data_IF_063068553565
#
_entry.id   IF_063068553565
#
_cell.length_a   1.000
_cell.length_b   1.000
_cell.length_c   1.000
_cell.angle_alpha   90.00
_cell.angle_beta   90.00
_cell.angle_gamma   90.00
#
_symmetry.space_group_name_H-M   'P 1'
#
loop_
_entity.id
_entity.type
_entity.pdbx_description
1 polymer ?
#
# COMPACT_ATOMS: atom_id res chain seq x y z
N UNK A 1 -6.86 -8.33 -26.73
CA UNK A 1 -5.45 -8.22 -25.74
C UNK A 1 -4.82 -9.37 -25.90
N UNK A 2 -3.63 -9.63 -27.00
CA UNK A 2 -2.87 -10.70 -26.78
C UNK A 2 -3.09 -11.24 -25.24
N UNK A 3 -3.46 -12.29 -24.26
CA UNK A 3 -2.83 -12.86 -23.38
C UNK A 3 -1.22 -12.92 -22.57
N UNK A 4 -1.19 -12.60 -21.23
CA UNK A 4 -0.26 -12.56 -21.15
C UNK A 4 0.21 -13.55 -19.84
N UNK A 5 1.48 -14.58 -20.24
CA UNK A 5 2.01 -15.10 -19.04
C UNK A 5 2.41 -14.10 -17.77
N UNK A 6 1.90 -14.38 -16.80
CA UNK A 6 1.64 -13.39 -15.53
C UNK A 6 2.59 -14.73 -14.24
N UNK A 7 3.46 -13.99 -13.46
CA UNK A 7 3.85 -14.81 -12.81
C UNK A 7 3.79 -13.93 -11.78
N UNK A 8 3.16 -14.61 -10.44
CA UNK A 8 3.53 -14.41 -8.63
C UNK A 8 4.40 -14.55 -8.07
N UNK A 9 5.66 -13.40 -7.82
CA UNK A 9 6.29 -14.14 -6.53
C UNK A 9 6.00 -14.05 -5.12
N UNK A 10 5.84 -15.20 -4.54
CA UNK A 10 5.12 -15.09 -3.60
C UNK A 10 4.02 -15.57 -3.30
N UNK A 11 3.30 -16.33 -4.61
CA UNK A 11 1.80 -16.38 -4.08
C UNK A 11 0.86 -16.86 -3.26
N UNK A 12 1.30 -17.09 -2.37
CA UNK A 12 1.26 -18.35 -0.99
C UNK A 12 0.96 -17.23 0.28
N UNK A 13 1.61 -16.13 -0.18
CA UNK A 13 1.74 -15.18 0.90
C UNK A 13 0.15 -13.95 1.06
N UNK A 14 -0.20 -13.32 2.30
CA UNK A 14 -1.37 -12.52 1.89
C UNK A 14 -1.28 -11.41 0.96
N UNK A 15 -0.86 -10.84 0.83
CA UNK A 15 -0.50 -10.17 -0.75
C UNK A 15 -0.51 -10.63 -2.18
N UNK A 16 0.24 -11.83 -2.25
CA UNK A 16 0.15 -12.69 -3.13
C UNK A 16 -1.48 -13.13 -3.55
N UNK A 17 -2.18 -13.87 -2.67
CA UNK A 17 -3.09 -14.25 -2.84
C UNK A 17 -4.41 -12.65 -3.12
N UNK A 18 -4.40 -11.81 -2.53
CA UNK A 18 -5.01 -11.11 -2.80
C UNK A 18 -4.58 -10.01 -4.60
N UNK A 19 -3.29 -10.31 -4.72
CA UNK A 19 -3.00 -10.47 -6.38
C UNK A 19 -3.74 -10.83 -7.15
N UNK A 20 -4.18 -12.30 -6.77
CA UNK A 20 -5.04 -13.70 -7.63
C UNK A 20 -6.00 -13.11 -7.82
N UNK A 21 -6.70 -12.35 -6.51
CA UNK A 21 -7.97 -11.92 -6.49
C UNK A 21 -8.17 -10.97 -7.09
N UNK A 22 -7.67 -10.13 -7.23
CA UNK A 22 -7.14 -8.64 -7.87
C UNK A 22 -7.39 -8.86 -9.30
N UNK A 23 -6.34 -9.84 -10.04
CA UNK A 23 -6.28 -10.36 -11.51
C UNK A 23 -7.84 -10.63 -12.16
N UNK A 24 -8.30 -11.62 -11.05
CA UNK A 24 -9.52 -12.27 -11.68
C UNK A 24 -10.77 -11.14 -11.25
N UNK A 25 -11.11 -10.41 -10.86
CA UNK A 25 -11.94 -9.27 -10.27
C UNK A 25 -11.66 -8.27 -11.51
N UNK A 26 -10.54 -7.98 -11.96
CA UNK A 26 -10.64 -6.84 -13.15
C UNK A 26 -10.33 -7.59 -14.20
N UNK A 27 -10.62 -8.87 -14.22
CA UNK A 27 -10.41 -9.63 -16.08
C UNK A 27 -8.97 -9.50 -16.26
N UNK A 28 -7.84 -9.30 -15.55
CA UNK A 28 -6.55 -9.32 -16.43
C UNK A 28 -6.36 -10.28 -17.27
N UNK A 29 -5.58 -10.00 -18.87
CA UNK A 29 -5.83 -10.67 -19.46
C UNK A 29 -4.37 -12.02 -19.49
N UNK A 30 -4.71 -12.73 -18.50
CA UNK A 30 -3.49 -13.53 -17.68
C UNK A 30 -3.74 -15.16 -18.96
N UNK A 31 -2.73 -15.27 -19.97
CA UNK A 31 -2.82 -16.81 -20.94
C UNK A 31 -1.96 -17.74 -20.63
N UNK A 32 -1.39 -17.64 -18.97
CA UNK A 32 -0.81 -18.65 -18.25
C UNK A 32 -0.12 -17.94 -16.83
N UNK A 33 -0.77 -18.84 -15.94
CA UNK A 33 0.08 -18.01 -14.39
C UNK A 33 0.99 -18.96 -14.05
N UNK A 34 2.18 -18.12 -13.56
CA UNK A 34 2.78 -19.08 -12.97
C UNK A 34 3.40 -18.59 -11.95
N UNK A 35 2.84 -19.21 -10.58
CA UNK A 35 2.69 -19.22 -9.06
C UNK A 35 3.70 -19.77 -8.38
N UNK A 36 4.71 -18.78 -7.87
CA UNK A 36 5.94 -19.08 -7.01
C UNK A 36 5.93 -18.81 -5.70
N UNK A 37 6.73 -19.40 -5.32
CA UNK A 37 7.09 -19.28 -3.78
C UNK A 37 8.07 -20.06 -3.20
N UNK A 38 8.25 -20.01 -1.84
CA UNK A 38 9.11 -20.65 -1.62
C UNK A 38 9.41 -22.17 -1.44
N UNK A 39 10.04 -22.92 -1.53
CA UNK A 39 10.41 -24.96 -1.65
C UNK A 39 9.47 -25.63 -0.97
N UNK A 40 9.26 -24.72 0.58
CA UNK A 40 7.93 -25.20 1.77
C UNK A 40 6.78 -25.28 0.98
N UNK A 41 6.58 -25.01 -0.25
CA UNK A 41 5.17 -24.50 -0.71
C UNK A 41 5.12 -24.74 -2.12
N UNK A 42 6.47 -25.36 -2.48
CA UNK A 42 5.95 -25.86 -3.66
C UNK A 42 4.68 -27.26 -3.58
N UNK A 43 4.15 -27.31 -4.99
CA UNK A 43 3.23 -28.58 -4.75
C UNK A 43 2.12 -28.23 -4.46
N UNK A 44 2.18 -27.39 -3.98
CA UNK A 44 0.45 -26.83 -3.10
C UNK A 44 -0.23 -26.09 -4.97
N UNK A 45 -1.74 -26.46 -4.44
CA UNK A 45 -2.51 -25.85 -5.18
C UNK A 45 -3.20 -24.87 -4.93
N UNK A 46 -3.32 -23.77 -5.74
CA UNK A 46 -3.87 -22.29 -5.68
C UNK A 46 -5.25 -22.47 -6.78
N UNK A 47 -6.25 -21.97 -6.77
CA UNK A 47 -8.00 -21.46 -7.51
C UNK A 47 -7.40 -20.69 -8.14
N UNK A 48 -7.20 -20.19 -9.47
CA UNK A 48 -7.68 -19.09 -10.79
C UNK A 48 -8.16 -19.39 -11.53
N UNK A 49 -9.36 -18.80 -11.77
CA UNK A 49 -10.84 -18.78 -12.90
C UNK A 49 -11.22 -19.85 -12.75
N UNK A 50 -11.40 -21.02 -11.22
CA UNK A 50 -11.77 -21.80 -10.68
C UNK A 50 -10.45 -23.36 -11.43
N UNK A 51 -9.26 -22.69 -11.80
CA UNK A 51 -8.96 -24.12 -12.16
C UNK A 51 -7.79 -24.18 -11.21
N UNK A 52 -7.69 -25.30 -10.52
CA UNK A 52 -6.49 -25.34 -9.98
C UNK A 52 -4.63 -25.33 -10.88
N UNK A 53 -4.27 -24.36 -10.21
CA UNK A 53 -2.84 -24.29 -10.75
C UNK A 53 -1.99 -24.16 -9.63
N UNK A 54 -0.46 -25.10 -9.87
CA UNK A 54 0.51 -25.92 -9.06
C UNK A 54 1.33 -24.71 -8.73
N UNK A 55 1.55 -24.54 -7.87
CA UNK A 55 2.82 -23.48 -6.98
C UNK A 55 4.32 -24.01 -7.68
N UNK A 56 4.81 -23.52 -8.06
CA UNK A 56 6.19 -23.47 -8.57
C UNK A 56 7.24 -22.92 -7.35
N UNK A 57 8.60 -23.38 -7.17
CA UNK A 57 9.66 -23.03 -6.28
C UNK A 57 9.93 -21.75 -6.95
N UNK A 58 10.42 -20.67 -6.48
CA UNK A 58 10.59 -19.33 -6.87
C UNK A 58 12.24 -19.80 -7.29
N UNK A 59 12.40 -19.33 -8.47
CA UNK A 59 14.27 -19.90 -9.19
C UNK A 59 14.25 -19.26 -10.31
N UNK A 60 15.12 -18.48 -11.07
CA UNK A 60 15.69 -17.79 -11.78
C UNK A 60 14.88 -18.42 -13.43
N UNK A 61 15.07 -20.10 -13.63
CA UNK A 61 14.33 -20.82 -14.21
C UNK A 61 12.77 -20.22 -14.25
N UNK A 62 12.32 -20.65 -13.78
CA UNK A 62 11.04 -20.32 -13.56
C UNK A 62 10.12 -18.82 -14.09
N UNK A 63 11.26 -18.19 -14.42
CA UNK A 63 10.98 -16.93 -15.07
C UNK A 63 10.91 -16.85 -16.27
N UNK A 64 11.23 -18.02 -17.34
CA UNK A 64 11.58 -18.35 -18.86
C UNK A 64 9.83 -18.04 -19.55
N UNK A 65 9.92 -17.43 -20.10
CA UNK A 65 8.82 -17.18 -20.72
C UNK A 65 7.39 -16.07 -20.41
N UNK A 66 8.21 -15.83 -19.30
CA UNK A 66 7.05 -14.70 -18.33
C UNK A 66 7.52 -13.32 -19.02
N UNK A 67 6.00 -12.48 -18.68
CA UNK A 67 5.60 -10.99 -19.86
C UNK A 67 5.77 -10.49 -18.33
N UNK A 68 5.12 -10.45 -17.56
CA UNK A 68 4.87 -9.58 -16.21
C UNK A 68 5.14 -10.66 -15.11
N UNK A 69 5.60 -10.16 -13.80
CA UNK A 69 6.08 -10.68 -12.38
C UNK A 69 5.19 -9.34 -11.98
N UNK A 70 4.13 -10.22 -10.93
CA UNK A 70 3.27 -9.22 -9.46
C UNK A 70 4.96 -10.16 -8.13
N UNK A 71 5.72 -9.14 -8.03
CA UNK A 71 6.31 -9.43 -6.72
C UNK A 71 5.64 -9.05 -5.69
N UNK A 72 5.55 -10.14 -4.61
CA UNK A 72 4.93 -10.06 -3.13
C UNK A 72 5.78 -10.71 -1.91
N UNK A 73 6.93 -10.50 -2.34
CA UNK A 73 8.06 -11.19 -1.74
C UNK A 73 9.14 -10.49 -0.64
N UNK A 74 9.69 -10.64 0.08
CA UNK A 74 10.62 -9.83 1.35
C UNK A 74 11.56 -9.62 0.11
N UNK A 75 12.41 -8.33 0.84
CA UNK A 75 13.40 -7.59 0.20
C UNK A 75 14.48 -8.16 -0.42
N UNK A 76 15.07 -9.24 0.39
CA UNK A 76 16.44 -10.04 0.19
C UNK A 76 15.41 -10.95 -1.10
N UNK A 77 14.56 -11.56 -1.10
CA UNK A 77 14.27 -12.18 -2.58
C UNK A 77 14.25 -11.59 -3.97
N UNK A 78 13.29 -10.42 -3.32
CA UNK A 78 13.44 -9.22 -4.37
C UNK A 78 14.66 -9.09 -5.52
N UNK A 79 15.85 -8.55 -4.10
CA UNK A 79 16.95 -8.42 -5.00
C UNK A 79 17.66 -9.48 -5.61
N UNK A 80 17.18 -10.88 -4.89
CA UNK A 80 17.87 -11.86 -5.79
C UNK A 80 17.29 -12.58 -7.42
N UNK A 81 15.90 -12.38 -6.99
CA UNK A 81 14.99 -13.09 -8.69
C UNK A 81 14.45 -11.74 -9.45
N UNK A 82 14.27 -10.25 -8.65
CA UNK A 82 13.59 -10.00 -9.90
C UNK A 82 14.26 -9.43 -11.21
N UNK A 83 16.24 -9.39 -10.67
CA UNK A 83 16.59 -8.76 -11.56
C UNK A 83 16.91 -10.08 -12.69
N UNK A 84 16.82 -11.33 -12.21
CA UNK A 84 16.79 -12.59 -13.30
C UNK A 84 15.92 -12.60 -13.88
N UNK A 85 14.28 -12.10 -13.70
CA UNK A 85 13.42 -12.39 -14.20
C UNK A 85 13.41 -10.92 -15.34
N UNK A 86 13.58 -10.07 -14.83
CA UNK A 86 14.42 -8.77 -15.86
C UNK A 86 14.90 -9.39 -17.07
N UNK A 87 15.94 -9.64 -16.97
CA UNK A 87 17.16 -10.15 -17.58
C UNK A 87 16.40 -11.43 -18.56
N UNK A 88 15.65 -11.84 -18.03
CA UNK A 88 14.61 -12.72 -18.98
C UNK A 88 13.31 -12.32 -20.52
N UNK A 89 13.50 -10.97 -20.18
CA UNK A 89 12.33 -9.88 -20.64
C UNK A 89 11.42 -9.94 -19.95
N UNK A 90 11.00 -10.35 -19.08
CA UNK A 90 9.80 -10.26 -18.43
C UNK A 90 9.02 -8.53 -17.74
N UNK A 91 8.56 -7.58 -17.29
CA UNK A 91 8.33 -6.61 -16.52
C UNK A 91 7.42 -7.23 -15.35
N UNK A 92 8.62 -6.54 -13.94
CA UNK A 92 8.54 -6.68 -12.67
C UNK A 92 7.65 -5.64 -12.14
N UNK A 93 6.75 -5.69 -11.44
CA UNK A 93 6.04 -4.87 -10.36
C UNK A 93 6.59 -5.13 -9.05
N UNK A 94 7.14 -4.58 -8.43
CA UNK A 94 7.70 -5.45 -6.81
C UNK A 94 6.78 -4.75 -5.94
N UNK A 95 6.28 -5.32 -5.17
CA UNK A 95 5.64 -4.81 -3.41
C UNK A 95 6.91 -4.18 -2.56
N UNK A 96 7.93 -4.97 -2.52
CA UNK A 96 8.80 -4.84 -1.45
C UNK A 96 9.51 -3.49 -1.37
N UNK A 97 10.25 -3.12 -0.90
CA UNK A 97 11.28 -1.91 -0.74
C UNK A 97 12.79 -2.32 -1.09
N UNK A 98 13.13 -3.11 -1.78
CA UNK A 98 14.21 -3.23 -2.01
C UNK A 98 14.28 -2.15 -2.79
N UNK A 99 14.01 -1.56 -4.25
CA UNK A 99 13.93 -0.84 -5.17
C UNK A 99 13.28 0.41 -5.31
N UNK A 100 12.89 0.75 -4.37
CA UNK A 100 11.62 1.96 -4.09
C UNK A 100 12.17 3.26 -4.17
N UNK A 101 13.68 3.33 -3.70
CA UNK A 101 14.31 4.65 -3.97
C UNK A 101 15.72 4.49 -5.26
N UNK A 102 15.53 3.52 -5.69
CA UNK A 102 16.69 3.41 -6.78
C UNK A 102 16.13 4.51 -7.72
N UNK A 103 16.68 4.94 -8.60
CA UNK A 103 17.15 6.57 -9.63
C UNK A 103 16.45 5.62 -10.43
N UNK A 104 17.09 4.89 -10.99
CA UNK A 104 16.21 4.24 -12.60
C UNK A 104 15.46 3.00 -12.21
N UNK A 105 14.62 3.28 -11.20
CA UNK A 105 13.45 2.17 -11.23
C UNK A 105 12.08 3.18 -10.49
N UNK A 106 10.79 3.72 -11.49
CA UNK A 106 9.80 4.42 -11.37
C UNK A 106 9.28 3.71 -9.82
N UNK A 107 8.64 4.74 -9.55
CA UNK A 107 7.60 4.18 -8.16
C UNK A 107 6.42 5.17 -8.38
N UNK A 108 5.61 4.00 -8.70
CA UNK A 108 3.92 4.31 -9.08
C UNK A 108 3.26 3.82 -8.21
N UNK A 109 2.47 5.18 -8.39
CA UNK A 109 1.21 5.19 -8.05
C UNK A 109 -0.19 5.55 -9.61
N UNK A 110 -0.79 4.67 -9.85
CA UNK A 110 -1.63 5.20 -11.46
C UNK A 110 -2.23 5.99 -11.15
N UNK A 111 -2.67 6.48 -10.33
CA UNK A 111 -3.95 7.30 -9.94
C UNK A 111 -2.69 8.86 -9.99
N UNK A 112 -1.55 9.15 -9.67
CA UNK A 112 -0.80 10.14 -9.56
C UNK A 112 0.39 10.26 -10.64
N UNK A 113 1.27 9.32 -10.75
CA UNK A 113 2.75 9.33 -11.80
C UNK A 113 2.03 8.60 -12.56
N UNK A 114 0.92 8.02 -13.48
CA UNK A 114 1.19 6.66 -14.40
C UNK A 114 2.40 6.77 -15.70
N UNK A 115 2.27 7.97 -16.13
CA UNK A 115 3.64 8.65 -16.88
C UNK A 115 4.99 7.73 -16.93
N UNK A 116 5.09 7.39 -15.35
CA UNK A 116 6.84 6.76 -14.89
C UNK A 116 6.74 5.07 -15.27
N UNK A 117 5.32 4.74 -15.70
CA UNK A 117 5.82 3.62 -15.82
C UNK A 117 6.32 3.37 -17.23
N UNK A 118 6.42 4.16 -17.95
CA UNK A 118 6.93 4.37 -19.53
C UNK A 118 8.66 4.60 -19.39
N UNK A 119 8.90 4.58 -18.48
CA UNK A 119 10.44 4.61 -18.08
C UNK A 119 11.22 3.82 -17.12
N UNK A 120 11.15 2.27 -17.19
CA UNK A 120 11.56 2.01 -16.37
C UNK A 120 13.09 0.58 -17.16
N UNK A 121 14.20 1.47 -17.05
CA UNK A 121 15.05 0.90 -17.98
C UNK A 121 15.47 -0.47 -17.48
N UNK A 122 15.16 -1.14 -16.13
CA UNK A 122 15.69 -2.37 -15.58
C UNK A 122 14.46 -3.35 -15.59
N UNK A 123 13.75 -2.79 -16.73
CA UNK A 123 11.87 -3.84 -16.33
C UNK A 123 11.87 -4.17 -14.99
N UNK A 124 11.88 -3.12 -14.06
CA UNK A 124 11.45 -3.60 -13.10
C UNK A 124 10.79 -2.13 -12.25
N UNK A 125 9.66 -1.66 -11.83
CA UNK A 125 8.93 -0.63 -11.17
C UNK A 125 8.55 -1.07 -9.91
N UNK A 126 8.36 -0.29 -8.61
CA UNK A 126 7.95 -0.13 -7.93
C UNK A 126 6.29 -0.36 -7.23
N UNK A 127 5.95 -0.84 -6.54
CA UNK A 127 4.91 -0.64 -6.10
C UNK A 127 5.45 0.33 -4.35
N UNK A 128 4.54 1.57 -4.18
CA UNK A 128 4.54 2.29 -2.83
C UNK A 128 4.47 1.29 -1.24
N UNK A 129 4.71 2.01 -0.40
CA UNK A 129 4.18 1.30 1.00
C UNK A 129 2.91 1.91 1.28
N UNK A 130 2.35 0.66 1.32
CA UNK A 130 0.83 0.87 1.53
C UNK A 130 0.27 2.20 2.17
N UNK A 131 0.89 2.60 3.16
CA UNK A 131 0.65 3.75 3.67
C UNK A 131 0.92 5.04 3.18
N UNK A 132 1.57 5.16 2.60
CA UNK A 132 1.93 5.66 1.28
C UNK A 132 0.88 5.90 0.07
N UNK A 133 0.43 4.94 0.19
CA UNK A 133 -0.68 4.95 -1.06
C UNK A 133 -1.94 5.67 -0.44
N UNK A 134 -2.02 4.97 0.38
CA UNK A 134 -3.35 5.13 0.83
C UNK A 134 -3.69 6.85 1.36
N UNK A 135 -2.17 7.16 1.94
CA UNK A 135 -2.01 8.82 2.46
C UNK A 135 -2.16 10.01 1.11
N UNK A 136 -1.85 9.13 0.52
CA UNK A 136 -1.23 10.10 -0.98
C UNK A 136 -2.63 10.18 -2.25
N UNK A 137 -2.71 8.63 -2.34
CA UNK A 137 -4.13 8.64 -3.54
C UNK A 137 -5.36 10.05 -2.86
N UNK A 138 -5.76 10.76 -1.99
CA UNK A 138 -6.15 11.77 -1.38
C UNK A 138 -5.57 13.01 -1.53
N UNK A 139 -4.90 13.16 -1.30
CA UNK A 139 -3.69 14.20 -0.96
C UNK A 139 -3.45 14.50 -2.52
N UNK A 140 -3.41 13.69 -3.71
CA UNK A 140 -2.60 14.45 -5.09
C UNK A 140 -3.56 15.27 -5.79
N UNK A 141 -5.08 15.24 -5.40
CA UNK A 141 -5.88 16.52 -6.51
C UNK A 141 -6.23 17.35 -5.13
N UNK A 142 -5.38 17.29 -3.76
CA UNK A 142 -5.84 18.82 -3.30
C UNK A 142 -3.87 19.17 -3.98
N UNK A 143 -3.13 18.65 -4.22
CA UNK A 143 -1.93 19.23 -4.06
C UNK A 143 -1.90 19.82 -6.20
N UNK A 144 -2.99 19.24 -6.63
CA UNK A 144 -2.87 19.78 -8.34
C UNK A 144 -3.64 20.78 -8.07
N UNK A 145 -5.18 20.95 -7.25
CA UNK A 145 -5.58 21.87 -6.67
C UNK A 145 -5.35 23.03 -6.09
N UNK A 146 -3.85 22.89 -5.23
CA UNK A 146 -3.94 24.14 -4.52
C UNK A 146 -2.31 24.02 -3.97
N UNK A 147 -1.58 22.91 -4.52
CA UNK A 147 0.13 23.30 -4.41
C UNK A 147 0.47 22.55 -2.98
N UNK A 148 0.50 21.49 -2.87
CA UNK A 148 0.75 20.63 -0.95
C UNK A 148 2.53 21.32 -1.01
N UNK A 149 2.80 21.74 0.26
CA UNK A 149 3.98 22.58 0.85
C UNK A 149 4.34 21.52 1.71
N UNK A 150 3.50 20.96 2.99
CA UNK A 150 4.05 19.88 4.06
C UNK A 150 2.33 19.15 4.15
N UNK A 151 2.67 18.00 4.93
CA UNK A 151 2.11 16.77 5.06
C UNK A 151 2.55 16.73 6.45
N UNK A 152 1.56 16.65 7.84
CA UNK A 152 1.66 16.34 9.16
C UNK A 152 0.83 14.92 8.94
N UNK A 153 1.15 13.84 9.34
CA UNK A 153 0.61 12.19 9.56
C UNK A 153 0.31 11.49 10.62
N UNK A 154 -0.91 11.24 10.93
CA UNK A 154 -0.86 9.90 12.09
C UNK A 154 -1.10 8.91 11.79
N UNK A 155 -0.51 7.90 11.19
CA UNK A 155 -0.90 6.91 10.56
C UNK A 155 -1.93 5.82 12.22
N UNK A 156 -2.89 5.11 11.86
CA UNK A 156 -3.56 3.99 12.64
C UNK A 156 -3.44 2.43 11.41
N UNK A 157 -2.31 2.02 11.75
CA UNK A 157 -1.98 0.73 10.90
C UNK A 157 -2.37 -0.48 11.23
N UNK A 158 -3.29 -1.07 10.84
CA UNK A 158 -3.85 -2.42 11.17
C UNK A 158 -2.85 -3.73 10.84
N UNK A 159 -2.94 -4.48 12.05
CA UNK A 159 -2.27 -5.52 12.08
C UNK A 159 -1.88 -6.44 10.75
N UNK A 160 -2.82 -6.44 9.84
CA UNK A 160 -2.23 -6.93 8.87
C UNK A 160 -0.88 -6.46 7.95
N UNK A 161 -0.59 -5.23 8.33
CA UNK A 161 0.70 -5.02 7.72
C UNK A 161 2.01 -5.64 7.77
N UNK A 162 1.68 -6.76 9.01
CA UNK A 162 2.84 -7.59 9.75
C UNK A 162 2.30 -8.91 9.23
N UNK A 163 1.60 -8.85 7.92
CA UNK A 163 1.09 -10.21 7.31
C UNK A 163 0.67 -11.14 8.29
N UNK A 164 0.34 -12.98 7.90
CA UNK A 164 -0.38 -13.81 8.61
C UNK A 164 0.11 -13.64 9.77
N UNK A 165 1.10 -13.78 10.41
CA UNK A 165 1.84 -13.47 11.69
C UNK A 165 1.03 -12.56 12.87
N UNK A 166 1.20 -11.76 12.17
CA UNK A 166 0.38 -10.36 12.70
C UNK A 166 -1.15 -10.33 13.21
N UNK A 167 -2.05 -10.80 11.80
CA UNK A 167 -3.39 -10.86 11.81
C UNK A 167 -3.42 -12.21 13.19
N UNK A 168 -2.92 -13.09 12.70
CA UNK A 168 -2.92 -14.59 14.10
C UNK A 168 -3.06 -13.79 15.37
N UNK A 169 -1.76 -13.14 15.32
CA UNK A 169 -1.17 -12.45 16.87
C UNK A 169 -2.66 -11.62 17.45
N UNK A 170 -3.13 -10.91 16.47
CA UNK A 170 -4.22 -10.01 17.44
C UNK A 170 -5.12 -11.03 17.64
N UNK A 171 -5.41 -12.22 16.84
CA UNK A 171 -6.39 -12.92 17.48
C UNK A 171 -6.78 -13.37 18.09
N UNK A 172 -5.14 -14.19 18.81
CA UNK A 172 -4.66 -14.98 20.02
C UNK A 172 -4.87 -14.10 20.98
N UNK A 173 -4.13 -12.77 20.98
CA UNK A 173 -3.72 -11.84 21.89
C UNK A 173 -5.14 -11.62 22.85
N UNK A 174 -6.39 -11.25 21.28
CA UNK A 174 -8.07 -10.71 21.77
C UNK A 174 -8.28 -11.62 22.45
N UNK A 175 -8.68 -13.27 22.21
CA UNK A 175 -9.44 -14.57 23.00
C UNK A 175 -8.62 -14.48 24.14
N UNK A 176 -7.33 -14.70 24.31
CA UNK A 176 -6.56 -14.58 25.63
C UNK A 176 -7.37 -13.80 26.69
N UNK A 177 -7.68 -12.35 26.82
CA UNK A 177 -7.77 -11.51 27.06
C UNK A 177 -9.60 -11.25 27.57
N UNK A 178 -9.68 -11.96 26.37
CA UNK A 178 -11.33 -12.17 26.51
C UNK A 178 -11.90 -13.36 27.44
N UNK A 179 -11.08 -14.25 27.67
CA UNK A 179 -10.77 -15.41 28.35
C UNK A 179 -10.19 -14.87 30.23
N UNK A 180 -10.06 -13.62 30.53
CA UNK A 180 -9.76 -13.43 31.38
C UNK A 180 -8.25 -13.62 31.20
N UNK A 181 -7.24 -14.13 30.67
CA UNK A 181 -5.87 -14.61 30.70
C UNK A 181 -5.10 -13.54 30.30
N UNK A 182 -3.64 -14.06 31.06
CA UNK A 182 -2.43 -13.25 30.64
C UNK A 182 -1.82 -13.08 29.33
N UNK A 183 -1.76 -12.61 28.80
CA UNK A 183 -1.25 -12.47 26.90
C UNK A 183 0.41 -12.93 27.28
N UNK A 184 0.91 -13.08 27.73
CA UNK A 184 2.63 -13.47 27.97
C UNK A 184 3.15 -12.48 26.60
N UNK A 185 3.78 -13.28 25.86
CA UNK A 185 4.93 -12.81 24.50
C UNK A 185 4.27 -12.56 23.59
N UNK A 186 4.52 -11.29 23.14
CA UNK A 186 3.90 -10.74 21.85
C UNK A 186 4.99 -11.17 20.50
N UNK A 187 4.62 -12.00 19.21
CA UNK A 187 5.18 -11.90 18.13
C UNK A 187 4.32 -11.83 17.01
N UNK A 188 4.46 -11.15 16.37
CA UNK A 188 5.68 -10.43 15.47
C UNK A 188 5.87 -8.93 16.20
N UNK A 189 4.92 -8.63 17.41
CA UNK A 189 4.93 -7.28 17.86
C UNK A 189 5.92 -7.10 18.93
N UNK A 190 6.25 -6.10 18.91
CA UNK A 190 7.21 -5.86 20.42
C UNK A 190 6.64 -5.70 21.62
N UNK A 191 4.99 -5.61 21.25
CA UNK A 191 4.42 -5.79 22.67
C UNK A 191 2.89 -6.01 22.33
N UNK A 192 2.09 -6.42 23.15
CA UNK A 192 0.48 -6.92 23.51
C UNK A 192 -0.04 -5.55 22.56
N UNK A 193 -0.42 -5.81 21.26
CA UNK A 193 -1.56 -5.21 20.19
C UNK A 193 -2.64 -5.40 20.67
N UNK A 194 -3.25 -6.29 21.34
CA UNK A 194 -5.04 -6.28 21.54
C UNK A 194 -5.06 -5.55 22.63
N UNK A 195 -6.26 -4.30 22.80
CA UNK A 195 -6.31 -3.03 23.61
C UNK A 195 -5.06 -2.55 23.89
N UNK A 196 -4.30 -2.03 22.77
CA UNK A 196 -3.41 -1.67 22.97
C UNK A 196 -2.95 -0.83 21.45
N UNK A 197 -2.07 0.55 21.63
CA UNK A 197 -1.49 1.14 20.70
C UNK A 197 0.03 0.59 20.93
N UNK A 198 0.63 0.10 19.46
CA UNK A 198 2.62 0.42 19.58
C UNK A 198 2.76 1.34 18.29
N UNK A 199 3.16 3.46 19.17
CA UNK A 199 4.17 3.82 18.30
C UNK A 199 5.45 3.20 17.92
N UNK A 200 5.80 2.26 16.92
CA UNK A 200 6.44 1.87 16.39
C UNK A 200 6.60 0.76 15.48
N UNK A 201 6.69 1.16 14.36
CA UNK A 201 6.20 0.20 12.65
C UNK A 201 7.84 0.42 12.52
N UNK A 202 8.21 -1.02 11.67
CA UNK A 202 9.51 -1.15 11.69
C UNK A 202 10.98 -0.56 12.54
N UNK A 203 11.97 -0.44 12.10
CA UNK A 203 13.25 -0.12 12.74
C UNK A 203 13.51 1.20 13.07
N UNK A 204 13.94 1.70 14.15
CA UNK A 204 14.11 2.99 14.52
C UNK A 204 15.81 3.03 14.24
N UNK A 205 15.81 4.59 13.41
CA UNK A 205 17.18 5.71 12.85
C UNK A 205 17.17 6.75 13.05
N UNK A 206 18.10 7.25 12.26
CA UNK A 206 18.50 8.50 13.12
C UNK A 206 17.37 9.13 13.65
N UNK A 207 17.64 10.27 14.79
CA UNK A 207 16.64 11.61 15.41
C UNK A 207 15.20 10.85 15.78
N UNK A 208 15.28 9.12 16.15
CA UNK A 208 14.32 8.78 16.34
C UNK A 208 12.90 8.47 15.48
N UNK A 209 13.45 8.64 14.68
CA UNK A 209 12.51 8.58 13.41
C UNK A 209 12.63 6.88 13.33
N UNK A 210 11.23 6.38 12.90
CA UNK A 210 11.35 4.72 12.09
C UNK A 210 11.48 4.89 11.04
N UNK A 211 11.83 3.42 10.43
CA UNK A 211 11.73 3.23 9.04
C UNK A 211 10.59 3.65 8.14
N UNK A 212 9.22 3.11 8.95
CA UNK A 212 7.89 3.35 8.23
C UNK A 212 7.67 4.67 8.19
N UNK A 213 8.09 5.47 9.01
CA UNK A 213 7.75 7.09 8.88
C UNK A 213 8.67 7.76 7.46
N UNK A 214 9.78 6.98 7.70
CA UNK A 214 10.97 7.68 6.44
C UNK A 214 10.43 7.08 5.11
N UNK A 215 9.33 6.02 5.50
CA UNK A 215 8.96 5.63 3.46
C UNK A 215 7.86 6.28 3.38
N UNK A 216 7.08 6.88 3.95
CA UNK A 216 5.95 7.86 4.14
C UNK A 216 6.79 9.64 3.34
N UNK A 217 7.72 9.47 3.95
CA UNK A 217 8.59 11.07 3.63
C UNK A 217 9.14 10.80 1.50
N UNK A 218 10.16 9.92 2.08
CA UNK A 218 10.88 9.72 0.77
C UNK A 218 10.53 9.29 -0.43
N UNK A 219 9.40 8.01 -0.31
CA UNK A 219 8.45 7.33 -1.50
C UNK A 219 7.70 8.28 -1.78
N UNK A 220 6.82 9.53 -0.73
CA UNK A 220 5.47 10.17 -1.33
C UNK A 220 6.83 11.45 -2.03
N UNK A 221 7.40 12.08 -1.78
CA UNK A 221 8.32 12.90 -2.77
C UNK A 221 8.80 12.55 -4.26
N UNK A 222 9.61 11.26 -3.61
CA UNK A 222 9.42 10.47 -5.58
C UNK A 222 8.28 10.08 -6.42
N UNK A 223 7.24 9.66 -5.40
CA UNK A 223 6.23 9.82 -6.64
C UNK A 223 5.18 11.01 -6.69
N UNK A 224 5.29 11.88 -6.02
CA UNK A 224 4.91 12.98 -6.18
C UNK A 224 5.14 14.18 -7.04
N UNK A 225 6.59 13.94 -7.63
CA UNK A 225 7.67 14.62 -8.02
C UNK A 225 7.67 15.73 -7.30
N UNK A 226 7.81 15.70 -5.99
CA UNK A 226 8.23 17.18 -4.55
C UNK A 226 9.42 16.80 -4.30
N UNK A 227 10.69 16.80 -5.00
CA UNK A 227 11.44 17.36 -3.81
C UNK A 227 11.59 17.71 -2.23
N UNK A 228 11.06 19.25 -2.58
CA UNK A 228 10.95 19.68 -1.19
C UNK A 228 9.78 20.01 -0.35
N UNK A 229 8.84 19.13 -0.62
CA UNK A 229 7.97 18.73 0.13
C UNK A 229 7.97 18.55 1.77
N UNK A 230 7.34 18.90 2.45
CA UNK A 230 7.87 18.52 3.94
C UNK A 230 7.23 17.63 4.12
N UNK A 231 7.72 16.51 5.33
CA UNK A 231 6.64 15.36 6.05
C UNK A 231 7.35 15.35 7.32
N UNK A 232 6.08 15.10 8.01
CA UNK A 232 6.08 14.77 9.44
C UNK A 232 5.04 13.74 9.67
N UNK A 233 5.78 12.78 9.89
CA UNK A 233 5.26 11.23 10.28
C UNK A 233 4.82 10.40 11.24
N UNK A 234 3.52 10.42 11.78
CA UNK A 234 4.01 9.32 12.97
C UNK A 234 3.52 7.99 12.66
N UNK A 235 3.98 6.71 12.71
CA UNK A 235 3.33 5.41 12.67
C UNK A 235 3.17 4.67 13.65
N UNK A 236 1.89 4.32 13.98
CA UNK A 236 1.08 3.76 15.42
C UNK A 236 0.55 2.44 14.94
N UNK A 237 1.31 1.14 14.90
CA UNK A 237 0.14 0.07 15.16
C UNK A 237 -0.71 -0.39 15.88
N UNK A 238 -2.19 -0.40 15.21
CA UNK A 238 -3.56 -0.83 16.18
C UNK A 238 -3.90 -1.71 16.02
N UNK A 239 -5.33 -2.08 17.35
CA UNK A 239 -6.03 -3.36 17.05
C UNK A 239 -6.98 -3.63 16.04
N UNK A 240 -6.66 -3.15 14.41
CA UNK A 240 -7.65 -3.33 13.91
C UNK A 240 -7.41 -4.63 12.78
N UNK A 241 -7.75 -5.59 12.38
CA UNK A 241 -7.33 -6.44 11.79
C UNK A 241 -6.85 -5.94 10.22
N UNK A 242 -7.43 -5.28 9.96
CA UNK A 242 -7.79 -4.85 8.36
C UNK A 242 -7.92 -3.48 7.88
N UNK A 243 -7.27 -3.07 6.83
CA UNK A 243 -7.57 -1.18 6.64
C UNK A 243 -6.70 -0.67 7.61
N UNK A 244 -5.63 0.92 6.79
CA UNK A 244 -4.97 1.29 7.70
C UNK A 244 -5.94 2.67 7.38
N UNK A 245 -5.61 3.74 8.46
CA UNK A 245 -6.33 5.07 8.50
C UNK A 245 -5.34 5.71 8.60
N UNK A 246 -5.83 7.25 8.63
CA UNK A 246 -4.76 8.40 8.60
C UNK A 246 -5.41 9.74 9.03
N UNK A 247 -4.82 10.57 9.75
CA UNK A 247 -5.46 11.44 9.95
C UNK A 247 -4.53 12.50 9.14
N UNK A 248 -4.96 13.11 8.82
CA UNK A 248 -3.78 13.76 7.97
C UNK A 248 -4.36 15.90 7.87
N UNK A 249 -2.98 16.77 8.06
CA UNK A 249 -3.06 17.67 7.90
C UNK A 249 -2.14 18.33 6.65
N UNK A 250 -2.80 19.36 5.57
CA UNK A 250 -1.50 19.36 4.73
C UNK A 250 -1.48 20.86 4.92
N UNK A 251 -0.76 21.25 4.05
CA UNK A 251 -0.71 22.94 4.02
C UNK A 251 0.05 23.14 2.98
N UNK A 252 -1.04 24.08 1.91
CA UNK A 252 -0.86 24.70 0.87
C UNK A 252 -0.25 25.79 0.08
N UNK A 253 -0.04 26.40 -1.19
CA UNK A 253 0.44 27.37 -1.40
C UNK A 253 -0.94 28.17 -1.59
N UNK A 254 -2.04 27.70 -2.12
CA UNK A 254 -2.88 28.73 -2.49
C UNK A 254 -4.68 28.22 -1.33
N UNK A 255 -5.47 29.30 -1.13
CA UNK A 255 -6.56 28.60 -0.25
C UNK A 255 -7.34 28.10 -1.09
N UNK A 256 -7.46 26.41 0.26
CA UNK A 256 -8.70 25.57 -0.12
C UNK A 256 -9.94 25.84 0.44
N UNK A 257 -10.76 25.55 0.04
CA UNK A 257 -11.83 25.68 1.09
C UNK A 257 -12.25 24.23 1.32
N UNK A 258 -12.53 23.49 2.24
CA UNK A 258 -13.56 22.44 2.73
C UNK A 258 -14.83 21.98 1.99
N UNK A 259 -15.50 23.00 1.15
CA UNK A 259 -16.27 22.19 -0.03
C UNK A 259 -15.36 22.40 -1.47
N UNK A 260 -14.67 22.93 -1.71
CA UNK A 260 -13.73 22.75 -2.64
C UNK A 260 -13.12 21.47 -3.02
N UNK A 261 -12.64 21.01 -1.14
CA UNK A 261 -11.65 20.25 -1.13
C UNK A 261 -12.51 19.05 -1.58
N UNK A 262 -13.99 18.46 -1.00
CA UNK A 262 -14.96 18.15 -1.16
C UNK A 262 -15.45 17.62 -2.43
N UNK A 263 -15.24 18.56 -3.30
CA UNK A 263 -15.67 18.64 -4.55
C UNK A 263 -14.55 17.96 -5.54
N UNK A 264 -13.39 18.56 -5.78
CA UNK A 264 -11.91 17.79 -6.07
C UNK A 264 -11.95 16.90 -5.27
N UNK A 265 -11.86 16.23 -4.49
CA UNK A 265 -12.12 14.82 -4.27
C UNK A 265 -12.72 14.33 -4.40
N UNK A 266 -14.41 14.29 -4.75
CA UNK A 266 -15.11 13.61 -5.27
C UNK A 266 -15.22 12.91 -6.46
N UNK A 267 -14.65 14.06 -7.76
CA UNK A 267 -13.95 13.64 -8.77
C UNK A 267 -13.06 12.93 -8.96
N UNK A 268 -12.27 12.79 -8.22
CA UNK A 268 -11.28 12.20 -7.91
C UNK A 268 -10.68 10.79 -8.48
N UNK A 269 -9.92 9.97 -9.27
CA UNK A 269 -10.03 8.50 -9.69
C UNK A 269 -9.16 7.94 -8.09
N UNK A 270 -9.88 6.28 -7.70
CA UNK A 270 -9.44 5.67 -6.75
C UNK A 270 -10.12 6.58 -4.70
N UNK A 271 -10.83 7.62 -5.02
CA UNK A 271 -10.81 8.39 -3.62
C UNK A 271 -12.91 8.15 -3.50
N UNK A 272 -12.97 7.55 -2.45
CA UNK A 272 -14.59 7.97 -2.02
C UNK A 272 -14.85 8.77 -0.98
N UNK A 273 -15.17 9.92 -1.31
CA UNK A 273 -15.70 11.10 -0.01
C UNK A 273 -16.60 9.97 0.71
N UNK A 274 -16.88 10.19 2.20
CA UNK A 274 -17.56 10.08 3.47
C UNK A 274 -17.37 10.73 4.33
N UNK A 275 -18.16 12.28 4.10
CA UNK A 275 -17.83 13.49 4.51
C UNK A 275 -19.40 14.10 5.26
N UNK A 276 -19.63 13.60 5.89
CA UNK A 276 -21.66 14.67 6.47
C UNK A 276 -21.36 13.61 7.97
N UNK A 277 -20.35 14.82 9.31
CA UNK A 277 -20.78 14.83 10.11
C UNK A 277 -21.71 14.94 10.89
N UNK A 278 -22.87 15.56 10.48
CA UNK A 278 -24.03 15.34 10.99
C UNK A 278 -24.91 14.13 10.78
N UNK A 279 -25.04 13.29 9.81
CA UNK A 279 -25.21 12.27 10.21
C UNK A 279 -24.58 11.19 10.69
N UNK A 280 -23.03 11.48 11.15
CA UNK A 280 -22.35 10.72 11.37
C UNK A 280 -21.13 9.63 10.38
N UNK A 281 -21.71 9.91 9.22
CA UNK A 281 -21.19 9.38 8.01
C UNK A 281 -19.56 10.06 7.93
N UNK A 282 -18.13 9.12 8.21
CA UNK A 282 -17.01 9.54 8.11
C UNK A 282 -15.99 8.43 7.64
N UNK A 283 -15.09 8.33 6.85
CA UNK A 283 -14.29 6.50 6.79
C UNK A 283 -13.83 5.77 8.06
N UNK A 284 -14.20 4.80 7.81
CA UNK A 284 -13.52 3.95 8.94
C UNK A 284 -13.11 2.82 8.30
N UNK A 285 -12.24 2.07 9.09
CA UNK A 285 -11.39 0.73 8.36
C UNK A 285 -12.35 -0.46 8.29
N UNK A 286 -13.42 -0.44 8.58
CA UNK A 286 -14.46 -1.30 8.75
C UNK A 286 -15.03 -1.36 6.90
N UNK A 287 -15.33 -0.40 6.66
CA UNK A 287 -16.00 -0.01 5.35
C UNK A 287 -15.50 0.20 3.84
N UNK A 288 -13.96 0.31 4.64
CA UNK A 288 -12.93 0.58 3.21
C UNK A 288 -12.06 -0.54 3.29
N UNK A 289 -12.40 -1.73 3.91
CA UNK A 289 -11.92 -3.03 3.91
C UNK A 289 -12.31 -3.75 2.83
N UNK A 290 -11.17 -4.44 1.96
CA UNK A 290 -11.64 -5.46 0.64
C UNK A 290 -12.44 -4.52 -0.43
N UNK A 291 -12.12 -3.18 0.09
CA UNK A 291 -12.24 -1.75 -1.20
C UNK A 291 -10.71 -1.48 -2.31
N UNK A 292 -11.43 -1.44 -3.13
CA UNK A 292 -10.52 -0.94 -4.26
C UNK A 292 -10.13 0.73 -4.03
N UNK A 293 -10.97 1.36 -3.30
CA UNK A 293 -10.99 3.35 -2.87
C UNK A 293 -10.26 3.39 -1.53
N UNK A 294 -9.52 4.60 -1.84
CA UNK A 294 -9.78 5.00 -0.62
C UNK A 294 -10.55 6.37 0.41
N UNK A 295 -10.90 6.18 1.38
CA UNK A 295 -12.24 6.51 1.87
C UNK A 295 -11.81 7.81 2.53
N UNK A 296 -12.32 9.11 2.26
CA UNK A 296 -12.09 10.24 2.84
C UNK A 296 -13.30 11.32 3.46
N UNK A 297 -12.58 11.55 4.21
CA UNK A 297 -13.80 12.56 5.04
C UNK A 297 -13.32 13.11 6.43
N UNK A 298 -13.87 13.91 7.32
CA UNK A 298 -13.47 14.75 8.06
C UNK A 298 -12.62 16.37 7.68
N UNK A 299 -13.37 16.41 6.69
CA UNK A 299 -12.70 17.22 5.72
C UNK A 299 -12.55 18.77 6.23
N UNK A 300 -11.92 19.28 6.73
CA UNK A 300 -12.28 21.26 7.96
C UNK A 300 -10.43 21.74 7.59
N UNK A 301 -10.80 23.24 7.82
CA UNK A 301 -10.04 23.63 8.33
C UNK A 301 -8.78 23.00 9.43
N UNK A 302 -7.65 23.54 9.01
CA UNK A 302 -6.91 23.77 10.96
C UNK A 302 -7.16 25.00 10.95
N UNK A 303 -7.47 24.60 12.23
CA UNK A 303 -7.58 25.91 13.27
C UNK A 303 -6.75 26.64 14.01
N UNK A 304 -5.28 25.40 13.80
CA UNK A 304 -4.25 26.00 14.89
C UNK A 304 -3.25 26.47 13.69
N UNK A 305 -3.96 26.40 12.06
CA UNK A 305 -2.92 27.05 11.18
C UNK A 305 -2.64 28.65 11.90
N UNK A 306 -1.35 28.55 11.46
CA UNK A 306 -1.00 30.54 11.53
C UNK A 306 -1.93 31.33 10.42
N UNK A 307 -1.91 32.45 11.01
CA UNK A 307 -2.79 33.03 9.93
C UNK A 307 -2.05 33.65 8.55
N UNK A 308 -2.59 33.39 7.32
CA UNK A 308 -1.48 33.26 5.87
C UNK A 308 -1.23 32.22 5.81
N UNK A 309 -1.32 30.95 6.72
CA UNK A 309 -1.20 29.46 6.56
C UNK A 309 -2.50 28.66 6.26
N UNK A 310 -2.11 28.33 4.49
CA UNK A 310 -3.62 27.68 4.11
C UNK A 310 -3.74 26.47 4.79
N UNK A 311 -4.25 26.14 5.35
CA UNK A 311 -3.85 24.48 5.62
C UNK A 311 -5.71 23.64 5.76
N UNK A 312 -5.67 22.17 5.28
CA UNK A 312 -7.07 21.79 5.57
C UNK A 312 -6.28 20.59 6.27
N UNK A 313 -7.55 19.71 7.44
CA UNK A 313 -7.29 18.68 8.28
C UNK A 313 -8.18 17.34 7.58
N UNK A 314 -7.62 16.44 7.39
CA UNK A 314 -8.42 15.68 7.01
C UNK A 314 -8.66 13.96 8.06
N UNK A 315 -9.36 13.03 7.06
CA UNK A 315 -8.98 12.05 7.53
C UNK A 315 -9.39 10.31 6.57
N UNK A 316 -8.85 9.91 5.97
CA UNK A 316 -8.77 8.69 5.48
C UNK A 316 -8.81 7.01 5.92
N UNK A 317 -9.35 6.13 5.30
CA UNK A 317 -9.07 5.01 5.21
C UNK A 317 -8.98 4.17 4.35
N UNK A 318 -7.91 2.76 4.22
CA UNK A 318 -7.93 2.11 2.94
C UNK A 318 -7.29 0.82 3.20
N UNK A 319 -8.03 -0.09 2.10
CA UNK A 319 -7.39 -1.81 2.10
C UNK A 319 -5.89 -1.50 1.96
N UNK A 320 -4.76 -1.96 3.09
CA UNK A 320 -3.49 -1.86 3.01
C UNK A 320 -2.81 -3.25 1.93
N UNK A 321 -3.60 -4.55 1.85
CA UNK A 321 -3.14 -5.37 1.16
C UNK A 321 -3.87 -5.26 -0.09
N UNK A 322 -4.92 -4.64 0.07
CA UNK A 322 -5.81 -4.43 -1.47
C UNK A 322 -5.03 -3.30 -2.56
N UNK A 323 -5.70 -1.93 -1.95
CA UNK A 323 -5.11 -0.43 -2.59
C UNK A 323 -3.57 -0.06 -2.29
N UNK A 324 -3.83 -0.80 -0.98
CA UNK A 324 -2.21 -0.19 -1.03
C UNK A 324 -1.21 -1.14 -1.13
N UNK A 325 -1.65 -2.16 -1.47
CA UNK A 325 -0.25 -3.02 -2.18
C UNK A 325 -1.07 -4.04 -3.79
N UNK A 326 -2.21 -4.83 -3.68
CA UNK A 326 -2.61 -5.82 -4.61
C UNK A 326 -2.84 -4.71 -6.06
N UNK A 327 -3.80 -4.15 -5.72
CA UNK A 327 -4.84 -3.71 -6.19
C UNK A 327 -3.67 -2.43 -7.06
N UNK A 328 -2.55 -1.64 -6.68
CA UNK A 328 -1.75 -0.93 -6.97
C UNK A 328 -0.92 -1.50 -8.28
N UNK A 329 -0.59 -2.64 -7.74
CA UNK A 329 0.71 -3.67 -8.37
C UNK A 329 0.01 -4.08 -9.99
N UNK A 330 -1.80 -4.69 -9.49
CA UNK A 330 -2.34 -5.06 -10.94
C UNK A 330 -2.18 -3.93 -11.74
N UNK A 331 -2.93 -2.64 -10.89
CA UNK A 331 -3.30 -1.56 -12.01
C UNK A 331 -1.77 -1.07 -12.78
N UNK A 332 -0.88 -0.95 -12.03
CA UNK A 332 0.59 -0.45 -13.00
C UNK A 332 0.57 -1.70 -13.94
N UNK A 333 0.31 -2.93 -13.64
CA UNK A 333 0.38 -3.88 -14.77
C UNK A 333 -0.58 -3.68 -16.12
N UNK A 334 -1.85 -3.18 -15.98
CA UNK A 334 -2.60 -2.87 -16.75
C UNK A 334 -2.11 -2.02 -17.84
N UNK A 335 -1.11 -1.00 -17.31
CA UNK A 335 -0.91 -0.07 -18.19
C UNK A 335 0.53 -0.26 -18.98
N UNK A 336 0.64 -1.80 -18.71
CA UNK A 336 1.67 -2.80 -19.51
C UNK A 336 1.33 -3.69 -20.52
N UNK A 337 -0.33 -3.59 -20.77
CA UNK A 337 -0.90 -4.87 -21.59
C UNK A 337 -1.87 -3.98 -23.20
#
# INVERSE_FOLDING_TARGET
>A
MSGKVVAILGATGVVGTQMLQCLEERNFPVSRLVPLASARSRGKLIDFHGEKVTVQEATPEAFEGVDIVLGAAGDAQAKQLLPEAAARGAVCVDNSHAFRLDADVPLVVPEINPEDIQNHPRNIIANPNCATIIGLVPTWPLHQAAGLRRMIVSTYQAASGAGMPGLRELERETKVLADGGEVGDSDPFAYQLAYNLIPQIGGFKDDGYTSEELKMQNEGRKIMHLPDCRFNCTCVRVPIVRSHSESITCEFDRPISPDEAREVLAGAPGVKVVDDPASLAYPMPLDSSDQDLVYVGRIRRDLSAPDGVNALTFFCCGDQIRKGAATNAVQIAEYLV
#
